data_IF_857394965618
#
_entry.id   IF_857394965618
#
_cell.length_a   1.000
_cell.length_b   1.000
_cell.length_c   1.000
_cell.angle_alpha   90.00
_cell.angle_beta   90.00
_cell.angle_gamma   90.00
#
_symmetry.space_group_name_H-M   'P 1'
#
loop_
_entity.id
_entity.type
_entity.pdbx_description
1 polymer ?
#
# COMPACT_ATOMS: atom_id res chain seq x y z
N UNK A 1 -17.83 1.14 -70.22
CA UNK A 1 -16.52 0.47 -69.54
C UNK A 1 -16.46 1.25 -68.34
N UNK A 2 -16.93 0.81 -67.10
CA UNK A 2 -16.34 1.48 -65.89
C UNK A 2 -15.04 1.43 -65.43
N UNK A 3 -14.47 2.63 -64.97
CA UNK A 3 -13.37 2.92 -64.72
C UNK A 3 -12.77 2.14 -63.42
N UNK A 4 -12.28 0.83 -63.33
CA UNK A 4 -11.74 -0.13 -62.29
C UNK A 4 -10.60 0.52 -61.45
N UNK A 5 -10.30 1.74 -61.80
CA UNK A 5 -9.20 2.33 -60.82
C UNK A 5 -9.10 2.77 -59.88
N UNK A 6 -10.84 3.35 -59.26
CA UNK A 6 -10.72 3.12 -57.93
C UNK A 6 -10.77 1.96 -56.77
N UNK A 7 -11.32 0.68 -57.80
CA UNK A 7 -11.04 -0.27 -57.16
C UNK A 7 -9.78 -0.71 -56.45
N UNK A 8 -8.85 -0.49 -58.13
CA UNK A 8 -7.48 -0.85 -57.86
C UNK A 8 -6.77 0.10 -56.31
N UNK A 9 -6.90 1.05 -56.50
CA UNK A 9 -6.50 2.03 -55.43
C UNK A 9 -6.44 1.27 -54.24
N UNK A 10 -7.91 1.12 -53.63
CA UNK A 10 -8.56 0.79 -52.35
C UNK A 10 -7.21 -0.65 -52.18
N UNK A 11 -7.49 -1.30 -53.38
CA UNK A 11 -7.08 -2.59 -52.60
C UNK A 11 -5.47 -2.45 -52.81
N UNK A 12 -4.84 -1.67 -53.51
CA UNK A 12 -3.66 -1.60 -53.08
C UNK A 12 -3.16 -0.94 -51.72
N UNK A 13 -4.02 0.05 -50.95
CA UNK A 13 -3.63 0.83 -49.83
C UNK A 13 -4.14 -0.22 -48.99
N UNK A 14 -4.77 -0.88 -48.73
CA UNK A 14 -4.78 -2.32 -47.43
C UNK A 14 -4.01 -3.18 -47.81
N UNK A 15 -3.34 -3.85 -49.18
CA UNK A 15 -2.35 -4.53 -49.25
C UNK A 15 -1.40 -3.78 -48.83
N UNK A 16 -0.81 -2.40 -48.71
CA UNK A 16 0.08 -1.97 -48.14
C UNK A 16 0.25 -1.74 -46.47
N UNK A 17 -0.92 -1.76 -45.98
CA UNK A 17 -1.59 -1.35 -44.30
C UNK A 17 -1.07 -2.74 -43.73
N UNK A 18 -1.66 -3.99 -44.53
CA UNK A 18 -1.15 -5.61 -44.42
C UNK A 18 0.27 -5.28 -44.02
N UNK A 19 0.88 -5.35 -45.02
CA UNK A 19 2.24 -5.30 -45.41
C UNK A 19 2.77 -4.64 -44.10
N UNK A 20 2.60 -3.29 -43.86
CA UNK A 20 3.29 -2.49 -42.63
C UNK A 20 3.06 -3.08 -41.59
N UNK A 21 1.72 -3.53 -41.33
CA UNK A 21 1.32 -4.02 -40.20
C UNK A 21 2.20 -5.85 -39.81
N UNK A 22 1.96 -6.46 -40.74
CA UNK A 22 3.33 -7.70 -40.82
C UNK A 22 4.72 -6.98 -40.17
N UNK A 23 5.51 -6.09 -41.64
CA UNK A 23 6.60 -5.64 -41.22
C UNK A 23 6.73 -5.57 -39.42
N UNK A 24 5.83 -5.08 -38.96
CA UNK A 24 5.79 -4.07 -37.04
C UNK A 24 5.76 -5.56 -36.39
N UNK A 25 5.02 -6.15 -36.71
CA UNK A 25 4.60 -7.39 -36.05
C UNK A 25 6.11 -8.63 -36.02
N UNK A 26 6.77 -8.43 -37.48
CA UNK A 26 7.76 -9.57 -37.45
C UNK A 26 8.91 -8.75 -36.67
N UNK A 27 9.18 -7.15 -37.09
CA UNK A 27 9.96 -6.63 -36.12
C UNK A 27 10.23 -6.82 -34.69
N UNK A 28 9.04 -6.56 -34.23
CA UNK A 28 8.95 -6.60 -32.88
C UNK A 28 8.54 -7.66 -31.91
N UNK A 29 7.84 -8.98 -32.69
CA UNK A 29 7.97 -10.19 -32.46
C UNK A 29 8.11 -11.21 -32.72
N UNK A 30 8.62 -11.24 -33.91
CA UNK A 30 9.49 -12.46 -34.54
C UNK A 30 10.99 -11.76 -34.87
N UNK A 31 11.78 -12.24 -33.80
CA UNK A 31 13.09 -12.37 -34.20
C UNK A 31 13.94 -12.31 -34.77
N UNK A 32 15.33 -11.60 -35.48
CA UNK A 32 15.85 -11.62 -36.77
C UNK A 32 16.18 -12.83 -36.87
N UNK A 33 16.65 -13.22 -38.53
CA UNK A 33 17.03 -14.89 -38.93
C UNK A 33 17.92 -15.17 -38.09
N UNK A 34 17.60 -16.55 -37.72
CA UNK A 34 18.04 -16.88 -36.07
C UNK A 34 17.06 -17.86 -35.14
N UNK A 35 15.79 -17.23 -34.62
CA UNK A 35 14.79 -17.66 -33.95
C UNK A 35 15.45 -17.15 -32.39
N UNK A 36 16.40 -16.37 -32.22
CA UNK A 36 16.26 -15.61 -30.94
C UNK A 36 15.13 -14.89 -30.78
N UNK A 37 14.10 -14.85 -29.75
CA UNK A 37 13.07 -14.08 -29.33
C UNK A 37 14.49 -12.36 -29.23
N UNK A 38 14.13 -11.12 -29.92
CA UNK A 38 14.85 -10.12 -29.34
C UNK A 38 13.39 -9.55 -28.08
N UNK A 39 13.56 -10.40 -27.23
CA UNK A 39 13.20 -9.51 -25.50
C UNK A 39 14.15 -8.74 -25.64
N UNK A 40 13.60 -7.42 -25.53
CA UNK A 40 14.34 -6.46 -24.89
C UNK A 40 14.73 -6.52 -23.87
N UNK A 41 16.15 -6.27 -23.37
CA UNK A 41 17.10 -6.25 -22.18
C UNK A 41 16.15 -6.29 -21.26
N UNK A 42 14.76 -5.51 -20.96
CA UNK A 42 14.43 -4.93 -19.94
C UNK A 42 13.51 -6.50 -19.04
N UNK A 43 13.08 -8.02 -19.76
CA UNK A 43 12.87 -9.04 -19.73
C UNK A 43 13.84 -9.98 -19.23
N UNK A 44 15.12 -9.41 -19.42
CA UNK A 44 16.22 -10.61 -18.49
C UNK A 44 16.69 -9.29 -17.26
N UNK A 45 16.09 -8.37 -17.25
CA UNK A 45 16.17 -7.89 -16.03
C UNK A 45 15.01 -8.41 -14.97
N UNK A 46 13.55 -8.77 -15.37
CA UNK A 46 12.74 -9.33 -15.08
C UNK A 46 12.85 -10.54 -14.40
N UNK A 47 13.91 -11.23 -14.39
CA UNK A 47 14.16 -12.70 -13.75
C UNK A 47 15.55 -12.88 -12.37
N UNK A 48 16.27 -11.27 -12.90
CA UNK A 48 16.82 -10.87 -11.51
C UNK A 48 16.35 -10.17 -10.87
N UNK A 49 14.92 -9.80 -10.51
CA UNK A 49 14.64 -8.95 -9.37
C UNK A 49 14.57 -10.04 -8.18
N UNK A 50 16.10 -9.65 -7.18
CA UNK A 50 15.65 -10.21 -6.01
C UNK A 50 14.49 -9.45 -5.44
N UNK A 51 13.20 -10.18 -5.19
CA UNK A 51 12.08 -9.63 -4.66
C UNK A 51 12.70 -9.14 -3.67
N UNK A 52 12.90 -7.22 -3.35
CA UNK A 52 13.04 -6.93 -2.42
C UNK A 52 12.16 -7.41 -1.26
N UNK A 53 12.40 -8.38 -0.32
CA UNK A 53 11.79 -8.65 0.56
C UNK A 53 11.29 -7.26 1.45
N UNK A 54 9.91 -7.43 2.17
CA UNK A 54 9.62 -6.39 3.30
C UNK A 54 10.41 -6.83 4.57
N UNK A 55 11.06 -5.88 4.80
CA UNK A 55 11.95 -6.01 6.44
C UNK A 55 10.69 -6.62 7.32
N UNK A 56 9.47 -5.94 7.27
CA UNK A 56 8.43 -6.14 8.29
C UNK A 56 7.50 -6.61 8.00
N UNK A 57 7.75 -8.03 7.42
CA UNK A 57 6.94 -8.76 6.93
C UNK A 57 6.20 -9.76 8.07
N UNK A 58 7.36 -10.37 8.50
CA UNK A 58 7.07 -11.20 10.07
C UNK A 58 6.78 -10.59 11.02
N UNK A 59 6.92 -9.66 11.13
CA UNK A 59 6.43 -8.83 12.60
C UNK A 59 4.91 -9.54 12.81
N UNK A 60 5.19 -9.83 14.31
CA UNK A 60 4.26 -10.32 15.21
C UNK A 60 3.29 -8.80 16.46
N UNK A 61 2.11 -9.16 16.35
CA UNK A 61 1.29 -8.13 16.83
C UNK A 61 0.68 -8.88 18.20
N UNK A 62 1.76 -8.76 19.35
CA UNK A 62 1.91 -8.79 20.45
C UNK A 62 1.99 -8.12 21.38
N UNK A 63 0.85 -7.89 22.86
CA UNK A 63 1.43 -6.85 23.97
C UNK A 63 2.71 -7.09 24.22
N UNK A 64 3.78 -7.79 24.04
CA UNK A 64 4.81 -7.92 24.32
C UNK A 64 5.95 -7.17 23.07
N UNK A 65 5.15 -7.31 22.24
CA UNK A 65 6.29 -6.86 20.53
C UNK A 65 5.82 -4.90 20.51
N UNK A 66 4.43 -4.73 21.33
CA UNK A 66 4.72 -3.17 20.91
C UNK A 66 5.32 -1.97 20.83
N UNK A 67 6.17 -1.82 22.15
CA UNK A 67 7.47 -1.04 21.47
C UNK A 67 8.25 -1.48 20.40
N UNK A 68 8.67 -2.56 20.08
CA UNK A 68 9.63 -2.98 19.29
C UNK A 68 8.84 -2.66 17.57
N UNK A 69 7.64 -3.22 17.85
CA UNK A 69 6.87 -3.08 16.36
C UNK A 69 6.64 -0.96 16.03
N UNK A 70 6.83 -0.40 16.99
CA UNK A 70 6.64 0.79 16.64
C UNK A 70 7.80 1.29 16.32
N UNK A 71 8.81 1.16 17.06
CA UNK A 71 10.51 1.55 16.55
C UNK A 71 10.75 1.07 14.98
N UNK A 72 9.93 -0.06 15.03
CA UNK A 72 10.11 -0.57 13.67
C UNK A 72 9.52 -0.11 12.23
N UNK A 73 8.74 0.95 12.93
CA UNK A 73 7.65 1.39 11.87
C UNK A 73 8.38 2.89 11.81
N UNK A 74 9.03 3.45 13.01
CA UNK A 74 10.14 4.22 12.94
C UNK A 74 9.56 5.44 13.57
N UNK A 75 8.34 5.68 14.35
CA UNK A 75 8.29 6.38 15.71
C UNK A 75 8.94 6.56 16.73
N UNK A 76 9.11 8.33 16.71
CA UNK A 76 9.86 8.79 17.62
C UNK A 76 9.51 8.12 19.22
N UNK A 77 10.34 8.33 20.28
CA UNK A 77 10.65 8.13 21.55
C UNK A 77 9.02 8.72 22.16
N UNK A 78 8.85 9.66 21.77
CA UNK A 78 7.15 9.99 21.86
C UNK A 78 6.54 10.08 21.87
N UNK A 79 6.28 9.77 20.03
CA UNK A 79 5.04 9.04 19.80
C UNK A 79 5.19 7.65 20.33
N UNK A 80 5.78 7.04 20.55
CA UNK A 80 5.90 6.00 21.05
C UNK A 80 4.90 5.63 22.43
N UNK A 81 5.59 6.62 23.13
CA UNK A 81 5.04 6.93 24.61
C UNK A 81 3.20 7.15 24.42
N UNK A 82 2.77 7.89 23.47
CA UNK A 82 1.61 8.35 23.01
C UNK A 82 0.43 7.29 22.57
N UNK A 83 1.35 6.62 21.46
CA UNK A 83 0.55 5.41 21.26
C UNK A 83 0.91 4.39 21.94
N UNK A 84 1.27 3.99 23.08
CA UNK A 84 0.95 3.07 23.88
C UNK A 84 0.52 3.76 25.24
N UNK A 85 -0.19 4.68 25.31
CA UNK A 85 -0.83 5.32 26.24
C UNK A 85 -2.16 5.32 25.41
N UNK A 86 -2.64 5.37 23.98
CA UNK A 86 -3.72 5.28 23.52
C UNK A 86 -4.28 3.81 23.28
N UNK A 87 -3.23 3.35 23.33
CA UNK A 87 -3.61 1.51 23.21
C UNK A 87 -4.03 0.91 24.57
N UNK A 88 -3.35 1.84 25.69
CA UNK A 88 -4.00 1.05 27.12
C UNK A 88 -5.22 1.68 27.40
N UNK A 89 -5.52 3.28 26.65
CA UNK A 89 -6.75 3.54 27.01
C UNK A 89 -7.84 2.73 26.11
N UNK A 90 -7.56 2.29 24.90
CA UNK A 90 -8.43 1.21 24.10
C UNK A 90 -9.02 0.25 24.98
N UNK A 91 -7.79 -0.79 25.55
CA UNK A 91 -7.88 -1.61 26.39
C UNK A 91 -9.05 -1.63 27.41
N UNK A 92 -9.00 -0.59 27.97
CA UNK A 92 -9.41 -0.25 29.24
C UNK A 92 -10.77 0.08 29.23
N UNK A 93 -11.04 0.90 28.23
CA UNK A 93 -12.48 1.38 28.41
C UNK A 93 -13.46 1.06 26.85
N UNK A 94 -12.74 0.60 25.53
CA UNK A 94 -13.43 -0.18 24.50
C UNK A 94 -13.43 -1.15 23.94
N UNK A 95 -12.42 -2.42 24.54
CA UNK A 95 -11.55 -3.63 23.95
C UNK A 95 -13.50 -4.45 23.86
N UNK A 96 -14.54 -4.68 24.74
CA UNK A 96 -15.17 -5.26 24.38
C UNK A 96 -16.14 -4.70 23.28
N UNK A 97 -16.00 -2.90 23.25
CA UNK A 97 -16.77 -2.41 21.60
C UNK A 97 -16.12 -3.32 20.53
N UNK A 98 -14.84 -3.25 20.53
CA UNK A 98 -13.85 -3.37 19.22
C UNK A 98 -14.31 -4.92 19.18
N UNK A 99 -14.55 -6.16 19.98
CA UNK A 99 -14.48 -7.44 19.77
C UNK A 99 -15.73 -8.02 19.24
N UNK A 100 -16.80 -7.71 19.85
CA UNK A 100 -18.08 -7.78 20.31
C UNK A 100 -19.08 -7.11 18.97
N UNK A 101 -18.74 -5.21 18.49
CA UNK A 101 -19.32 -4.80 17.81
C UNK A 101 -18.75 -4.33 16.32
N UNK A 102 -17.65 -4.25 16.73
CA UNK A 102 -16.82 -3.76 15.22
C UNK A 102 -16.40 -5.03 14.72
N UNK A 103 -15.44 -5.63 15.09
CA UNK A 103 -15.02 -7.25 14.69
C UNK A 103 -15.95 -8.23 14.11
N UNK A 104 -16.96 -8.82 15.52
CA UNK A 104 -18.15 -9.74 14.92
C UNK A 104 -19.06 -9.57 14.27
N UNK A 105 -19.65 -8.22 14.12
CA UNK A 105 -20.73 -7.63 13.56
C UNK A 105 -20.27 -7.08 11.64
N UNK A 106 -18.50 -7.18 11.86
CA UNK A 106 -18.48 -7.08 10.39
C UNK A 106 -19.10 -7.57 9.24
N UNK A 107 -19.67 -6.75 8.18
CA UNK A 107 -20.15 -7.34 7.12
C UNK A 107 -19.16 -7.88 6.13
N UNK A 108 -18.37 -8.00 6.30
CA UNK A 108 -17.20 -8.91 5.20
C UNK A 108 -16.08 -8.96 6.20
N UNK A 109 -16.08 -10.67 6.46
CA UNK A 109 -15.20 -11.03 7.73
C UNK A 109 -13.88 -11.45 6.75
N UNK A 110 -14.12 -11.60 5.36
CA UNK A 110 -13.09 -12.19 4.74
C UNK A 110 -11.99 -10.95 4.21
N UNK A 111 -12.57 -10.10 4.04
CA UNK A 111 -11.70 -8.77 3.67
C UNK A 111 -11.14 -8.42 5.15
N UNK A 112 -11.86 -8.48 6.53
CA UNK A 112 -11.08 -8.09 7.53
C UNK A 112 -10.19 -9.00 7.85
N UNK A 113 -9.88 -10.29 7.15
CA UNK A 113 -9.42 -11.20 7.58
C UNK A 113 -8.04 -11.26 6.54
N UNK A 114 -8.16 -10.67 5.48
CA UNK A 114 -7.13 -10.21 4.76
C UNK A 114 -6.57 -9.39 4.76
N UNK A 115 -7.25 -8.09 5.62
CA UNK A 115 -6.73 -6.84 6.04
C UNK A 115 -5.48 -7.62 7.35
N UNK A 116 -5.98 -8.26 7.86
CA UNK A 116 -5.84 -8.17 9.65
C UNK A 116 -4.52 -9.72 9.58
N UNK A 117 -4.62 -10.24 8.45
CA UNK A 117 -3.92 -12.23 9.23
C UNK A 117 -3.11 -12.14 7.76
N UNK A 118 -3.67 -11.23 6.84
CA UNK A 118 -2.32 -11.64 5.67
C UNK A 118 -0.95 -11.20 5.73
N UNK A 119 0.08 -12.31 5.66
CA UNK A 119 1.60 -11.86 5.62
C UNK A 119 2.20 -12.22 4.13
N UNK A 120 1.64 -11.28 3.06
CA UNK A 120 2.60 -11.76 2.12
C UNK A 120 3.61 -10.55 1.31
N UNK A 121 3.71 -10.40 0.48
CA UNK A 121 3.92 -8.95 -0.80
C UNK A 121 3.11 -8.09 -1.28
N UNK A 122 1.46 -8.75 -1.41
CA UNK A 122 0.61 -7.91 -1.82
C UNK A 122 -0.53 -7.55 -0.50
N UNK A 123 -0.47 -8.03 0.39
CA UNK A 123 -1.16 -7.78 1.45
C UNK A 123 -0.59 -7.53 3.25
N UNK A 124 -0.04 -6.34 3.63
CA UNK A 124 0.04 -5.99 4.95
C UNK A 124 -0.66 -5.44 5.63
N UNK A 125 -0.69 -6.03 7.20
CA UNK A 125 -1.43 -5.36 8.29
C UNK A 125 -1.37 -3.57 8.52
N UNK A 126 -0.55 -3.64 8.33
CA UNK A 126 0.22 -2.07 9.00
C UNK A 126 -0.16 -0.76 7.70
N UNK A 127 -0.66 -1.49 6.61
CA UNK A 127 -1.49 -0.64 5.32
C UNK A 127 -2.79 -1.33 4.71
N UNK A 128 -3.08 -2.50 4.97
CA UNK A 128 -4.25 -3.32 4.37
C UNK A 128 -5.33 -2.30 5.50
N UNK A 129 -4.57 -2.44 7.00
CA UNK A 129 -5.81 -1.64 7.98
C UNK A 129 -6.58 -0.38 7.93
N UNK A 130 -5.61 0.57 6.99
CA UNK A 130 -5.93 1.88 6.40
C UNK A 130 -7.40 1.60 6.07
N UNK A 131 -7.86 0.86 5.05
CA UNK A 131 -9.12 0.57 4.59
C UNK A 131 -10.12 0.02 5.27
N UNK A 132 -10.03 -0.12 6.94
CA UNK A 132 -11.29 0.00 8.12
C UNK A 132 -10.89 0.91 9.15
N UNK A 133 -9.72 1.52 9.49
CA UNK A 133 -9.63 2.11 10.62
C UNK A 133 -9.23 3.54 10.51
N UNK A 134 -9.90 3.66 9.01
CA UNK A 134 -9.34 5.34 8.92
C UNK A 134 -10.52 5.82 7.69
N UNK A 135 -11.36 6.98 8.23
CA UNK A 135 -12.20 7.36 7.90
C UNK A 135 -12.16 8.69 6.80
N UNK A 136 -12.72 8.85 5.67
CA UNK A 136 -12.39 10.22 4.95
C UNK A 136 -13.24 11.90 4.61
N UNK A 137 -14.88 11.40 6.10
CA UNK A 137 -15.54 12.13 5.99
C UNK A 137 -15.14 14.17 5.83
N UNK A 138 -14.07 13.73 7.08
CA UNK A 138 -13.37 15.51 6.82
C UNK A 138 -11.56 15.30 6.80
N UNK A 139 -11.20 14.75 6.06
CA UNK A 139 -10.01 14.21 5.40
C UNK A 139 -9.83 12.44 6.60
N UNK A 140 -8.28 11.74 5.79
CA UNK A 140 -8.42 10.72 6.30
C UNK A 140 -7.84 10.48 7.89
N UNK A 141 -9.13 10.09 8.77
CA UNK A 141 -8.21 10.31 9.94
C UNK A 141 -8.71 8.65 10.87
N UNK A 142 -8.10 8.00 11.69
CA UNK A 142 -8.50 7.49 12.11
C UNK A 142 -9.95 7.39 12.74
N UNK A 143 -10.63 5.92 12.84
CA UNK A 143 -12.13 6.06 13.82
C UNK A 143 -12.18 6.23 14.97
N UNK A 144 -13.27 7.02 15.07
CA UNK A 144 -13.68 7.47 16.39
C UNK A 144 -14.24 5.77 17.23
N UNK A 145 -14.30 4.90 17.42
CA UNK A 145 -14.42 3.83 18.24
C UNK A 145 -16.03 4.20 18.84
N UNK A 146 -16.35 5.36 19.49
CA UNK A 146 -17.24 5.34 20.14
C UNK A 146 -18.45 5.61 19.13
N UNK A 147 -18.04 6.07 17.85
CA UNK A 147 -19.23 6.33 16.84
C UNK A 147 -19.13 5.80 15.94
N UNK A 148 -17.78 4.60 15.67
CA UNK A 148 -17.89 3.80 14.78
C UNK A 148 -18.88 2.46 14.39
N UNK A 149 -18.86 2.27 13.08
CA UNK A 149 -19.75 0.91 12.92
C UNK A 149 -19.04 0.21 13.23
N UNK A 150 -19.58 -0.96 12.72
CA UNK A 150 -18.93 -2.11 12.51
C UNK A 150 -17.77 -2.14 11.13
N UNK A 151 -16.67 -3.13 11.23
CA UNK A 151 -15.73 -2.92 10.63
C UNK A 151 -16.13 -2.70 9.25
N UNK A 152 -16.09 -1.80 8.33
CA UNK A 152 -16.87 -1.79 7.05
C UNK A 152 -15.04 -1.44 6.21
N UNK A 153 -15.54 -1.74 4.65
CA UNK A 153 -14.51 -1.15 3.74
C UNK A 153 -14.82 0.51 3.44
N UNK A 154 -13.82 0.79 3.41
CA UNK A 154 -14.13 2.56 3.06
C UNK A 154 -13.84 2.54 1.85
N UNK A 155 -14.33 2.82 1.18
CA UNK A 155 -14.77 3.07 -0.50
C UNK A 155 -13.61 3.98 -0.86
N UNK A 156 -13.22 4.93 -0.25
CA UNK A 156 -11.97 5.72 -0.28
C UNK A 156 -10.59 4.71 -0.93
N UNK A 157 -10.49 3.70 -0.30
CA UNK A 157 -9.44 2.74 0.21
C UNK A 157 -9.08 2.38 -1.70
N UNK A 158 -10.17 2.23 -2.56
CA UNK A 158 -10.28 1.85 -4.02
C UNK A 158 -9.44 2.68 -4.84
N UNK A 159 -9.64 4.12 -4.16
CA UNK A 159 -8.92 4.95 -4.98
C UNK A 159 -7.31 5.78 -4.44
N UNK A 160 -7.49 5.26 -3.51
CA UNK A 160 -6.01 5.68 -2.71
C UNK A 160 -5.29 4.41 -3.28
N UNK A 161 -3.54 5.23 -3.28
CA UNK A 161 -2.92 4.56 -4.47
C UNK A 161 -1.98 3.93 -2.96
N UNK A 162 -2.02 3.21 -2.65
CA UNK A 162 -1.90 2.49 -1.32
C UNK A 162 -0.76 1.20 -1.36
N UNK A 163 -1.07 0.64 -2.20
CA UNK A 163 0.32 -0.63 -2.75
C UNK A 163 1.45 0.30 -3.39
N UNK A 164 1.08 1.24 -4.37
CA UNK A 164 1.85 2.31 -4.82
C UNK A 164 3.00 3.01 -3.63
N UNK A 165 2.49 3.62 -2.66
CA UNK A 165 3.17 3.96 -1.50
C UNK A 165 3.97 3.06 -0.62
N UNK A 166 3.51 2.15 -0.30
CA UNK A 166 4.29 0.76 0.09
C UNK A 166 5.71 0.43 -0.63
N UNK A 167 5.54 0.48 -2.06
CA UNK A 167 6.09 -0.19 -3.15
C UNK A 167 7.36 1.29 -3.10
N UNK A 168 6.90 2.04 -3.03
CA UNK A 168 7.74 2.86 -3.18
C UNK A 168 8.66 3.12 -1.79
N UNK A 169 8.15 3.20 -0.74
CA UNK A 169 9.01 3.62 0.41
C UNK A 169 9.37 2.19 1.37
N UNK A 170 8.66 1.16 0.94
CA UNK A 170 9.14 -0.10 1.98
C UNK A 170 9.98 -0.89 1.18
N UNK A 171 9.89 -0.86 -0.08
CA UNK A 171 10.57 -1.95 -1.09
C UNK A 171 11.09 -1.17 -2.22
N UNK A 172 12.35 -0.27 -1.70
CA UNK A 172 12.87 0.61 -2.56
C UNK A 172 13.81 -0.41 -3.29
N UNK A 173 13.90 -0.10 -5.07
CA UNK A 173 14.78 -0.56 -5.68
C UNK A 173 16.52 -1.29 -5.29
N UNK A 174 16.57 -0.05 -4.54
CA UNK A 174 17.97 -0.05 -3.81
C UNK A 174 18.80 -1.11 -2.62
N UNK A 175 17.23 -1.71 -2.07
CA UNK A 175 17.74 -2.60 -0.57
C UNK A 175 17.27 -1.22 0.23
N UNK A 176 17.59 -0.43 0.73
CA UNK A 176 17.62 0.56 1.56
C UNK A 176 16.53 1.23 1.84
N UNK A 177 15.48 0.59 2.93
CA UNK A 177 14.13 0.63 2.97
C UNK A 177 14.80 1.61 4.45
N UNK A 178 14.40 3.26 4.97
CA UNK A 178 14.85 4.14 5.57
C UNK A 178 13.60 3.68 6.69
N UNK A 179 14.37 3.75 7.85
CA UNK A 179 13.48 3.47 9.54
C UNK A 179 12.22 3.59 9.74
N UNK A 180 12.03 4.72 9.22
CA UNK A 180 10.50 5.78 9.16
C UNK A 180 9.99 5.31 7.91
N UNK A 181 9.95 4.60 7.58
CA UNK A 181 9.57 4.14 6.02
C UNK A 181 8.09 4.01 6.55
N UNK A 182 7.67 3.16 7.65
CA UNK A 182 5.91 2.75 7.54
C UNK A 182 5.65 3.97 8.02
N UNK A 183 5.81 4.86 9.43
CA UNK A 183 5.36 5.93 9.42
C UNK A 183 5.19 7.26 8.42
N UNK A 184 6.04 7.24 7.76
CA UNK A 184 5.86 8.03 6.30
C UNK A 184 4.93 7.60 5.81
N UNK A 185 4.93 6.18 4.85
CA UNK A 185 4.08 5.90 4.14
C UNK A 185 2.29 5.94 4.50
N UNK A 186 2.25 5.78 5.78
CA UNK A 186 0.89 5.57 6.64
C UNK A 186 0.55 7.10 6.68
N UNK A 187 1.40 8.29 7.24
CA UNK A 187 1.40 9.45 7.27
C UNK A 187 0.54 9.90 5.64
N UNK A 188 1.66 9.83 5.17
CA UNK A 188 1.48 10.37 2.96
C UNK A 188 -0.47 10.25 2.83
N UNK A 189 -0.51 8.81 3.38
CA UNK A 189 -1.85 8.08 3.13
C UNK A 189 -3.04 8.79 4.21
N UNK A 190 -3.08 9.09 5.02
CA UNK A 190 -3.51 9.78 6.05
C UNK A 190 -3.49 11.21 5.37
N UNK A 191 -2.81 11.55 4.67
CA UNK A 191 -2.85 13.45 4.20
C UNK A 191 -3.17 13.69 2.96
N UNK A 192 -3.66 12.08 2.45
CA UNK A 192 -3.99 12.58 0.53
C UNK A 192 -2.51 12.36 -0.22
N UNK A 193 -1.85 12.33 0.22
CA UNK A 193 -0.10 12.42 -0.94
C UNK A 193 0.30 11.60 -1.09
N UNK A 194 -0.46 10.38 -1.69
CA UNK A 194 -0.04 9.46 -2.16
C UNK A 194 0.90 9.76 -3.49
N UNK A 195 0.27 10.93 -4.20
CA UNK A 195 1.20 11.29 -5.54
C UNK A 195 2.27 11.53 -5.32
N UNK A 196 2.72 12.90 -4.69
CA UNK A 196 3.70 13.51 -3.77
C UNK A 196 4.80 12.34 -3.27
N UNK A 197 4.30 11.39 -2.45
CA UNK A 197 5.39 10.33 -2.56
C UNK A 197 5.84 9.73 -3.62
N UNK A 198 4.80 9.23 -4.77
CA UNK A 198 4.92 8.32 -5.79
C UNK A 198 6.19 9.01 -6.80
N UNK A 199 5.47 10.42 -6.74
CA UNK A 199 6.64 11.39 -7.87
C UNK A 199 7.93 11.54 -7.28
N UNK A 200 8.40 10.88 -5.81
CA UNK A 200 9.63 10.75 -4.93
C UNK A 200 9.51 12.73 -4.73
N UNK A 201 8.74 13.20 -4.71
CA UNK A 201 9.30 14.46 -4.05
C UNK A 201 9.15 15.31 -2.31
N UNK A 202 9.88 16.09 -2.00
CA UNK A 202 9.97 16.31 -0.59
C UNK A 202 8.62 16.72 0.16
N UNK A 203 8.03 16.47 1.36
CA UNK A 203 9.63 15.57 1.97
C UNK A 203 9.77 14.08 2.12
N UNK A 204 8.84 13.68 1.27
CA UNK A 204 9.03 11.79 1.04
C UNK A 204 9.53 11.21 -0.32
N UNK A 205 10.34 12.00 -0.66
CA UNK A 205 11.93 11.84 -1.86
C UNK A 205 12.86 11.25 -1.04
N UNK A 206 13.53 10.48 -2.21
CA UNK A 206 14.64 10.02 -2.03
C UNK A 206 15.60 10.83 -2.54
N UNK A 207 17.52 10.48 -2.36
CA UNK A 207 18.43 11.09 -2.96
C UNK A 207 18.57 13.02 -3.04
N UNK A 208 18.22 13.35 -3.90
CA UNK A 208 18.46 15.23 -4.15
C UNK A 208 17.16 15.64 -3.48
N UNK A 209 15.97 14.90 -3.54
CA UNK A 209 14.82 15.33 -2.50
C UNK A 209 15.24 14.96 -1.37
N UNK A 210 14.70 15.60 -0.58
CA UNK A 210 14.85 15.59 1.21
C UNK A 210 13.97 14.58 1.86
N UNK A 211 14.33 13.28 2.39
CA UNK A 211 13.33 12.97 3.31
C UNK A 211 13.03 13.61 4.43
N UNK A 212 11.93 13.82 5.24
CA UNK A 212 12.21 14.44 6.82
C UNK A 212 11.11 14.16 6.86
N UNK A 213 10.90 13.47 8.48
CA UNK A 213 9.51 13.34 9.10
C UNK A 213 9.12 14.50 9.83
N UNK A 214 10.19 15.86 10.13
CA UNK A 214 10.07 16.91 10.98
C UNK A 214 9.93 17.83 9.81
N UNK A 215 10.14 18.03 8.31
CA UNK A 215 9.34 18.78 7.50
C UNK A 215 8.34 18.27 7.12
N UNK A 216 7.67 16.66 7.25
CA UNK A 216 6.32 16.45 7.24
C UNK A 216 5.57 17.04 8.90
N UNK A 217 5.93 16.47 9.60
CA UNK A 217 5.65 17.70 10.85
C UNK A 217 5.15 19.18 10.75
N UNK A 218 6.40 20.05 9.98
CA UNK A 218 6.23 20.86 10.14
C UNK A 218 5.16 21.68 9.19
N UNK A 219 4.92 20.74 7.82
CA UNK A 219 4.06 21.48 6.73
C UNK A 219 2.50 20.67 7.07
N UNK A 220 2.31 19.98 7.82
CA UNK A 220 1.16 19.31 8.01
C UNK A 220 1.17 19.47 9.67
N UNK A 221 0.54 20.03 9.97
CA UNK A 221 0.21 20.35 11.63
C UNK A 221 -1.14 18.85 12.07
N UNK A 222 -0.96 18.13 12.71
CA UNK A 222 -1.83 16.93 13.61
C UNK A 222 -1.56 15.88 12.62
N UNK A 223 -0.02 15.45 11.87
CA UNK A 223 -0.47 14.34 11.06
C UNK A 223 0.70 13.25 12.46
N UNK A 224 1.16 13.51 13.59
CA UNK A 224 1.55 12.94 14.29
C UNK A 224 0.35 12.63 15.19
N UNK A 225 -0.73 13.33 15.45
CA UNK A 225 -1.41 12.50 16.53
C UNK A 225 -2.07 11.34 15.66
N UNK A 226 -2.40 11.83 13.97
CA UNK A 226 -3.06 10.96 13.17
C UNK A 226 -2.80 9.72 13.25
N UNK A 227 -0.93 9.51 13.19
CA UNK A 227 0.01 8.62 12.69
C UNK A 227 -0.47 7.96 14.12
N UNK A 228 -0.35 8.54 15.66
CA UNK A 228 -0.46 7.96 16.96
C UNK A 228 -1.89 6.84 16.96
N UNK A 229 -2.79 7.50 16.58
CA UNK A 229 -4.07 7.00 16.80
C UNK A 229 -4.34 5.76 15.93
N UNK A 230 -3.79 6.14 14.82
CA UNK A 230 -3.74 5.15 14.06
C UNK A 230 -2.81 3.74 14.21
N UNK A 231 -1.56 3.97 14.80
CA UNK A 231 -0.91 2.42 15.01
C UNK A 231 -1.36 1.98 16.37
N UNK A 232 -2.05 3.12 17.26
CA UNK A 232 -2.66 2.72 18.39
C UNK A 232 -3.88 1.76 18.01
N UNK A 233 -4.43 1.69 16.89
CA UNK A 233 -5.95 1.03 16.39
C UNK A 233 -5.22 -0.31 15.88
N UNK A 234 -4.01 0.06 15.02
CA UNK A 234 -3.90 -1.21 13.95
C UNK A 234 -3.09 -1.93 15.32
N UNK A 235 -2.41 -1.68 16.58
CA UNK A 235 -2.14 -2.71 17.22
C UNK A 235 -3.25 -3.59 17.98
N UNK A 236 -4.52 -2.55 18.60
CA UNK A 236 -5.48 -3.23 19.40
C UNK A 236 -6.12 -4.58 18.60
N UNK A 237 -6.57 -3.80 17.33
CA UNK A 237 -6.91 -4.57 16.56
C UNK A 237 -6.18 -5.94 15.56
N UNK A 238 -5.38 -5.50 15.27
CA UNK A 238 -4.59 -6.56 15.13
C UNK A 238 -4.21 -7.84 16.33
N UNK A 239 -3.85 -7.39 17.15
CA UNK A 239 -3.89 -8.23 18.30
C UNK A 239 -5.32 -9.30 18.98
N UNK A 240 -6.39 -8.51 19.13
CA UNK A 240 -7.58 -9.00 18.76
C UNK A 240 -8.12 -10.00 17.91
N UNK A 241 -7.12 -10.07 16.99
CA UNK A 241 -7.60 -10.79 15.84
C UNK A 241 -6.55 -12.17 15.60
N UNK A 242 -5.38 -12.21 16.88
CA UNK A 242 -4.45 -12.61 16.46
C UNK A 242 -4.50 -13.42 18.01
N UNK A 243 -5.41 -13.23 18.62
CA UNK A 243 -5.60 -13.58 20.67
C UNK A 243 -5.89 -15.38 19.61
N UNK A 244 -5.81 -16.42 20.63
CA UNK A 244 -5.91 -17.63 20.57
C UNK A 244 -7.68 -17.86 20.25
N UNK A 245 -8.09 -18.82 19.60
CA UNK A 245 -9.35 -18.84 18.69
C UNK A 245 -9.89 -18.40 18.15
N UNK A 246 -9.03 -16.60 17.92
CA UNK A 246 -9.68 -15.59 16.88
C UNK A 246 -9.58 -15.85 15.06
N UNK A 247 -9.68 -15.00 14.85
CA UNK A 247 -9.71 -15.08 12.94
C UNK A 247 -8.59 -15.00 12.69
N UNK A 248 -7.35 -14.70 13.02
CA UNK A 248 -6.20 -15.43 12.21
C UNK A 248 -5.30 -16.57 13.38
N UNK A 249 -5.85 -17.27 14.08
CA UNK A 249 -5.39 -18.03 14.67
C UNK A 249 -6.20 -19.56 13.85
N UNK A 250 -6.30 -19.60 12.68
CA UNK A 250 -6.96 -20.12 12.07
C UNK A 250 -5.93 -21.27 10.91
#
# INVERSE_FOLDING_TARGET
MTSYRPLLAILAAISAMLVACTLIYTTEFTGGVGGWLNIPRDTENAAIRSEVQDKLLDMIYTKENREDNLKAFGLSDSMIRRTMADITNYERNHLQRMEESLIEEAPDMDQVYAAFCSRSNARRPRYEALKFLVDEDNGRRPINIDRAQPLNYFEWADTARIDAVYRMLELPTDGNRRDDATLMGVAAILLAQEGVVIDGDAPWGRGVHKWSWEDVEAKYPYVDDRAVAYFALLHVFSELMHKEGALCDQ
#
